data_IF_232426484403
#
_entry.id   IF_232426484403
#
_cell.length_a   1.000
_cell.length_b   1.000
_cell.length_c   1.000
_cell.angle_alpha   90.00
_cell.angle_beta   90.00
_cell.angle_gamma   90.00
#
_symmetry.space_group_name_H-M   'P 1'
#
loop_
_entity.id
_entity.type
_entity.pdbx_description
1 polymer ?
#
# COMPACT_ATOMS: atom_id res chain seq x y z
N UNK A 1 -0.41 -1.24 13.19
CA UNK A 1 -0.10 -2.61 14.36
C UNK A 1 1.51 -3.22 14.54
N UNK A 2 2.16 -2.88 15.31
CA UNK A 2 3.50 -3.90 15.09
C UNK A 2 3.15 -5.33 15.65
N UNK A 3 3.67 -6.57 15.08
CA UNK A 3 2.94 -8.06 15.58
C UNK A 3 3.05 -8.24 16.88
N UNK A 4 4.11 -7.57 17.41
CA UNK A 4 4.34 -8.30 19.34
C UNK A 4 3.13 -7.24 20.09
N UNK A 5 2.29 -6.23 19.22
CA UNK A 5 1.23 -5.61 20.19
C UNK A 5 -0.13 -6.72 19.76
N UNK A 6 0.37 -7.82 18.76
CA UNK A 6 -1.28 -8.28 18.51
C UNK A 6 -1.03 -9.23 19.84
N UNK A 7 -2.43 -9.44 20.22
CA UNK A 7 -2.57 -10.11 21.63
C UNK A 7 -2.81 -12.26 21.49
N UNK A 8 -2.79 -12.18 20.38
CA UNK A 8 -2.23 -13.79 20.19
C UNK A 8 -1.38 -13.83 18.35
N UNK A 9 -0.87 -13.16 18.14
CA UNK A 9 -0.08 -12.87 17.14
C UNK A 9 -1.13 -13.03 15.92
N UNK A 10 -2.20 -12.16 15.71
CA UNK A 10 -3.36 -12.72 14.62
C UNK A 10 -4.02 -11.82 15.08
N UNK A 11 -4.87 -11.26 13.51
CA UNK A 11 -6.25 -10.27 13.97
C UNK A 11 -7.10 -10.93 12.60
N UNK A 12 -7.82 -10.18 12.80
CA UNK A 12 -9.02 -10.29 11.79
C UNK A 12 -9.43 -9.19 10.91
N UNK A 13 -8.25 -9.16 9.67
CA UNK A 13 -7.68 -8.16 8.97
C UNK A 13 -8.54 -7.82 7.80
N UNK A 14 -9.47 -8.15 7.69
CA UNK A 14 -10.54 -7.31 7.09
C UNK A 14 -11.52 -6.39 7.71
N UNK A 15 -11.33 -6.95 8.82
CA UNK A 15 -12.22 -5.57 9.99
C UNK A 15 -12.13 -4.45 9.61
N UNK A 16 -13.60 -3.78 9.12
CA UNK A 16 -13.55 -2.70 8.62
C UNK A 16 -12.99 -1.30 9.60
N UNK A 17 -13.21 -1.33 10.89
CA UNK A 17 -12.95 -0.87 11.81
C UNK A 17 -11.44 -0.42 12.24
N UNK A 18 -10.72 -1.34 11.46
CA UNK A 18 -9.36 -1.62 12.13
C UNK A 18 -8.83 -0.36 10.54
N UNK A 19 -9.46 -0.26 9.56
CA UNK A 19 -8.34 0.63 8.61
C UNK A 19 -8.92 1.73 8.69
N UNK A 20 -8.09 2.87 8.04
CA UNK A 20 -7.61 3.86 8.96
C UNK A 20 -7.65 4.97 7.39
N UNK A 21 -8.46 6.19 7.87
CA UNK A 21 -8.69 7.17 6.78
C UNK A 21 -7.13 7.81 6.89
N UNK A 22 -6.72 8.21 5.39
CA UNK A 22 -5.07 8.62 5.59
C UNK A 22 -5.38 10.34 5.32
N UNK A 23 -4.62 11.24 4.71
CA UNK A 23 -4.59 12.83 4.58
C UNK A 23 -5.24 12.60 3.39
N UNK A 24 -5.15 11.68 2.70
CA UNK A 24 -5.87 11.85 1.30
C UNK A 24 -6.79 11.23 1.08
N UNK A 25 -7.83 12.52 0.39
CA UNK A 25 -8.99 11.39 0.32
C UNK A 25 -9.25 10.32 0.00
N UNK A 26 -10.18 9.10 -0.22
CA UNK A 26 -10.38 7.96 -0.53
C UNK A 26 -9.25 7.01 -0.03
N UNK A 27 -7.90 7.39 0.17
CA UNK A 27 -7.14 6.05 0.61
C UNK A 27 -7.07 5.99 2.22
N UNK A 28 -7.81 4.68 2.26
CA UNK A 28 -7.59 4.14 3.65
C UNK A 28 -6.97 2.95 3.67
N UNK A 29 -5.91 2.27 5.14
CA UNK A 29 -5.37 1.45 5.08
C UNK A 29 -5.15 0.98 6.73
N UNK A 30 -4.59 -0.66 6.43
CA UNK A 30 -3.92 -0.76 7.37
C UNK A 30 -2.51 -1.66 7.27
N UNK A 31 -1.72 -0.87 8.55
CA UNK A 31 -0.41 -1.52 8.34
C UNK A 31 -0.20 -2.74 9.69
N UNK A 32 0.64 -3.51 9.10
CA UNK A 32 0.66 -4.72 10.18
C UNK A 32 2.63 -4.64 10.10
N UNK A 33 3.46 -4.41 11.37
CA UNK A 33 4.81 -4.47 11.60
C UNK A 33 5.44 -5.34 11.88
N UNK A 34 6.22 -6.04 11.56
CA UNK A 34 7.03 -7.50 12.00
C UNK A 34 8.43 -6.97 11.94
N UNK A 35 9.36 -7.81 12.09
CA UNK A 35 11.06 -7.32 12.48
C UNK A 35 11.50 -7.12 11.18
N UNK A 36 10.66 -8.06 10.17
CA UNK A 36 11.59 -8.00 8.98
C UNK A 36 10.62 -7.55 7.65
N UNK A 37 9.27 -7.63 7.68
CA UNK A 37 8.17 -7.75 6.90
C UNK A 37 7.37 -6.55 7.20
N UNK A 38 6.73 -5.62 6.48
CA UNK A 38 5.82 -4.91 6.75
C UNK A 38 4.30 -5.03 5.77
N UNK A 39 3.49 -5.33 6.30
CA UNK A 39 2.40 -5.45 5.19
C UNK A 39 1.25 -4.05 5.31
N UNK A 40 1.06 -3.06 4.48
CA UNK A 40 -0.06 -2.15 4.00
C UNK A 40 -1.18 -2.17 3.05
N UNK A 41 -1.87 -3.05 3.84
CA UNK A 41 -3.10 -3.04 2.95
C UNK A 41 -4.19 -2.00 2.46
N UNK A 42 -4.29 -1.10 1.40
CA UNK A 42 -5.13 -0.13 0.85
C UNK A 42 -6.36 -0.59 0.54
N UNK A 43 -7.21 0.34 0.96
CA UNK A 43 -8.72 0.34 0.50
C UNK A 43 -8.73 1.83 -0.26
N UNK A 44 -9.08 1.78 -1.92
CA UNK A 44 -8.64 3.27 -2.38
C UNK A 44 -9.79 3.18 -3.55
N UNK A 45 -10.55 4.41 -3.23
CA UNK A 45 -11.70 4.82 -3.72
C UNK A 45 -11.28 4.62 -5.57
N UNK A 46 -11.86 4.06 -6.09
CA UNK A 46 -12.15 3.89 -7.62
C UNK A 46 -11.69 5.50 -8.49
N UNK A 47 -10.70 5.35 -9.34
CA UNK A 47 -10.84 6.46 -10.14
C UNK A 47 -9.14 7.14 -9.11
N UNK A 48 -9.41 7.16 -8.50
CA UNK A 48 -8.13 8.05 -7.59
C UNK A 48 -6.99 7.90 -7.86
N UNK A 49 -5.60 8.36 -8.02
CA UNK A 49 -4.65 8.48 -8.67
C UNK A 49 -3.23 8.74 -7.64
N UNK A 50 -2.53 8.13 -7.74
CA UNK A 50 -1.14 7.53 -6.75
C UNK A 50 0.21 8.74 -7.48
N UNK A 51 1.41 8.42 -6.35
CA UNK A 51 1.99 8.64 -6.33
C UNK A 51 2.63 9.11 -7.87
N UNK A 52 3.72 10.11 -7.58
CA UNK A 52 4.52 10.16 -8.62
C UNK A 52 5.40 8.68 -9.05
N UNK A 53 6.03 8.45 -10.00
CA UNK A 53 6.90 7.38 -10.38
C UNK A 53 8.04 7.92 -9.41
N UNK A 54 8.17 6.54 -8.87
CA UNK A 54 9.73 6.59 -7.65
C UNK A 54 10.40 5.26 -7.52
N UNK A 55 10.71 4.90 -6.60
CA UNK A 55 11.78 4.10 -6.20
C UNK A 55 12.46 4.38 -4.78
N UNK A 56 12.52 3.08 -4.17
CA UNK A 56 12.72 2.75 -2.54
C UNK A 56 14.09 2.48 -3.17
N UNK A 57 15.08 2.72 -2.17
CA UNK A 57 16.43 2.56 -1.86
C UNK A 57 17.06 1.79 -0.96
N UNK A 58 15.86 1.31 0.12
CA UNK A 58 16.01 0.59 1.15
C UNK A 58 15.23 -0.61 1.48
N UNK A 59 13.94 -0.42 0.40
CA UNK A 59 12.96 -1.81 0.26
C UNK A 59 12.78 -2.30 -0.93
N UNK A 60 12.38 -3.53 -0.94
CA UNK A 60 12.12 -4.27 -1.28
C UNK A 60 10.38 -4.40 -1.55
N UNK A 61 9.44 -4.05 -2.37
CA UNK A 61 8.11 -4.37 -2.63
C UNK A 61 6.95 -5.14 -3.21
N UNK A 62 6.49 -6.08 -2.74
CA UNK A 62 5.67 -6.66 -3.69
C UNK A 62 4.28 -6.65 -3.37
N UNK A 63 3.59 -6.05 -4.74
CA UNK A 63 2.48 -5.55 -4.28
C UNK A 63 0.99 -6.83 -4.94
N UNK A 64 0.16 -7.16 -4.22
CA UNK A 64 -1.31 -7.76 -4.71
C UNK A 64 -2.39 -7.17 -5.19
N UNK A 65 -2.91 -6.64 -6.04
CA UNK A 65 -4.23 -6.66 -6.27
C UNK A 65 -5.29 -7.47 -6.11
N UNK A 66 -6.06 -7.06 -4.87
CA UNK A 66 -7.02 -7.96 -4.58
C UNK A 66 -8.63 -7.51 -5.02
N UNK A 67 -8.77 -6.69 -5.85
CA UNK A 67 -10.03 -6.41 -6.06
C UNK A 67 -9.58 -4.68 -7.27
N UNK A 68 -10.29 -5.01 -8.05
CA UNK A 68 -10.54 -3.68 -8.85
C UNK A 68 -8.94 -4.05 -9.59
N UNK A 69 -7.98 -2.74 -10.10
CA UNK A 69 -7.86 -2.67 -10.64
C UNK A 69 -5.98 -1.71 -10.64
N UNK A 70 -5.07 -2.20 -11.06
CA UNK A 70 -4.08 -1.23 -11.00
C UNK A 70 -3.03 -0.62 -12.75
N UNK A 71 -3.66 0.39 -13.22
CA UNK A 71 -3.02 1.20 -13.99
C UNK A 71 -1.97 2.07 -13.80
N UNK A 72 -0.41 1.32 -13.66
CA UNK A 72 0.67 2.03 -13.74
C UNK A 72 2.37 1.98 -14.40
N UNK A 73 2.95 2.15 -14.27
CA UNK A 73 4.37 2.57 -14.63
C UNK A 73 5.50 1.26 -13.48
N UNK A 74 6.41 0.62 -14.60
CA UNK A 74 7.23 0.02 -13.44
C UNK A 74 8.25 -0.36 -14.47
N UNK A 75 9.30 -0.22 -14.09
CA UNK A 75 10.87 -0.27 -15.01
C UNK A 75 11.82 0.67 -14.90
N UNK A 76 11.77 0.71 -16.05
CA UNK A 76 13.18 1.98 -16.52
C UNK A 76 11.70 3.50 -16.59
N UNK A 77 12.65 3.83 -15.99
CA UNK A 77 11.86 5.42 -16.05
C UNK A 77 11.60 6.14 -17.20
N UNK A 78 12.36 5.97 -18.16
CA UNK A 78 12.24 6.77 -19.59
C UNK A 78 10.90 6.19 -20.73
N UNK A 79 11.08 4.99 -19.98
CA UNK A 79 9.51 3.69 -20.74
C UNK A 79 7.91 4.45 -20.04
N UNK A 80 7.65 5.02 -21.20
CA UNK A 80 6.20 5.20 -20.55
C UNK A 80 5.14 4.10 -20.62
N UNK A 81 5.38 3.07 -21.10
CA UNK A 81 4.38 2.01 -21.20
C UNK A 81 3.53 1.47 -19.88
N UNK A 82 2.59 1.78 -20.14
CA UNK A 82 1.62 1.47 -18.76
C UNK A 82 1.46 -0.17 -18.87
N UNK A 83 1.21 -0.95 -17.61
CA UNK A 83 0.69 -2.13 -17.06
C UNK A 83 -0.61 -2.30 -16.44
N UNK A 84 -1.69 -2.48 -16.74
CA UNK A 84 -2.67 -2.65 -16.19
C UNK A 84 -2.25 -4.17 -14.88
N UNK A 85 -2.76 -4.54 -13.82
CA UNK A 85 -3.29 -5.71 -12.93
C UNK A 85 -4.57 -5.67 -12.80
N UNK A 86 -4.96 -6.90 -12.44
CA UNK A 86 -6.02 -6.94 -12.24
C UNK A 86 -6.24 -7.78 -10.94
N UNK A 87 -6.96 -7.84 -9.85
CA UNK A 87 -7.32 -8.97 -8.86
C UNK A 87 -6.69 -10.04 -9.52
N UNK A 88 -5.63 -10.62 -8.57
CA UNK A 88 -4.93 -11.84 -8.44
C UNK A 88 -3.35 -11.49 -8.98
N UNK A 89 -3.47 -10.38 -10.00
CA UNK A 89 -1.91 -9.97 -10.09
C UNK A 89 -0.89 -10.04 -9.36
N UNK A 90 0.45 -10.01 -9.48
CA UNK A 90 1.03 -9.34 -8.59
C UNK A 90 2.05 -8.62 -9.42
N UNK A 91 2.99 -7.41 -8.30
CA UNK A 91 3.81 -7.18 -8.90
C UNK A 91 5.23 -7.12 -8.05
N UNK A 92 6.30 -7.16 -8.81
CA UNK A 92 7.47 -6.82 -7.54
C UNK A 92 8.23 -5.63 -7.91
N UNK A 93 8.15 -5.11 -7.14
CA UNK A 93 9.63 -3.94 -7.10
C UNK A 93 10.76 -4.33 -6.17
N UNK A 94 11.46 -4.81 -6.60
CA UNK A 94 13.14 -4.82 -6.32
C UNK A 94 13.63 -3.59 -5.71
N UNK A 95 14.45 -3.86 -4.74
CA UNK A 95 15.15 -2.22 -4.22
C UNK A 95 16.06 -1.34 -5.84
N UNK A 96 15.36 -0.06 -5.46
CA UNK A 96 16.12 0.66 -6.78
C UNK A 96 14.82 0.69 -7.86
N UNK A 97 14.25 -0.01 -7.87
CA UNK A 97 13.86 -0.36 -9.22
C UNK A 97 12.23 0.76 -9.16
N UNK A 98 11.90 1.51 -10.44
CA UNK A 98 11.29 2.51 -10.74
C UNK A 98 9.45 2.12 -10.59
N UNK A 99 8.26 2.38 -9.69
CA UNK A 99 7.37 2.11 -10.24
C UNK A 99 6.53 3.30 -9.96
N UNK A 100 5.04 3.15 -9.85
CA UNK A 100 4.05 4.06 -9.53
C UNK A 100 3.04 4.86 -11.23
N UNK A 101 3.13 6.39 -11.36
CA UNK A 101 2.20 7.07 -11.36
C UNK A 101 1.00 6.32 -11.66
N UNK A 102 0.26 6.20 -10.85
CA UNK A 102 -1.04 4.86 -10.62
C UNK A 102 -2.37 5.21 -10.73
N UNK A 103 -3.18 4.95 -11.46
CA UNK A 103 -4.60 5.08 -11.54
C UNK A 103 -5.21 3.91 -11.14
N UNK A 104 -6.01 4.20 -9.94
CA UNK A 104 -6.87 2.88 -8.93
C UNK A 104 -7.99 2.73 -9.78
N UNK A 105 -8.46 1.48 -10.47
CA UNK A 105 -9.29 1.05 -10.63
C UNK A 105 -10.59 0.35 -10.16
N UNK A 106 -11.69 1.18 -9.62
CA UNK A 106 -12.59 0.52 -8.81
C UNK A 106 -13.13 -0.59 -9.58
N UNK A 107 -13.76 -1.84 -8.77
CA UNK A 107 -14.47 -2.61 -9.42
C UNK A 107 -16.04 -2.43 -8.99
N UNK A 108 -16.94 -3.06 -10.13
CA UNK A 108 -18.21 -2.86 -10.15
C UNK A 108 -19.33 -2.98 -8.65
N UNK A 109 -18.85 -3.67 -7.74
CA UNK A 109 -19.54 -4.05 -6.37
C UNK A 109 -19.07 -2.95 -5.43
N UNK A 110 -17.60 -2.41 -4.96
CA UNK A 110 -17.43 -1.02 -4.09
C UNK A 110 -17.13 0.24 -5.10
N UNK A 111 -16.83 -0.07 -6.13
CA UNK A 111 -15.97 1.05 -6.85
C UNK A 111 -14.62 1.23 -5.68
N UNK A 112 -14.23 0.03 -5.72
CA UNK A 112 -12.39 0.40 -5.08
C UNK A 112 -11.83 -0.74 -5.38
N UNK A 113 -10.58 0.41 -5.56
CA UNK A 113 -9.10 -0.92 -5.67
C UNK A 113 -8.86 -1.14 -4.26
N UNK A 114 -8.15 -2.14 -3.86
CA UNK A 114 -7.64 -3.09 -3.12
C UNK A 114 -6.31 -3.33 -3.14
N UNK A 115 -4.72 -3.20 -2.67
CA UNK A 115 -3.63 -3.66 -2.83
C UNK A 115 -3.33 -4.22 -1.39
N UNK A 116 -2.59 -5.17 -1.32
CA UNK A 116 -1.80 -5.62 -0.69
C UNK A 116 -0.64 -5.40 -0.77
N UNK A 117 0.21 -4.33 -0.19
CA UNK A 117 2.10 -4.08 -0.04
C UNK A 117 2.64 -4.82 0.93
N UNK A 118 3.44 -5.60 0.88
CA UNK A 118 4.63 -5.90 1.22
C UNK A 118 5.99 -5.22 1.44
N UNK A 119 6.51 -4.45 2.46
CA UNK A 119 7.39 -4.06 2.20
C UNK A 119 8.72 -5.07 3.29
N UNK A 120 10.14 -5.15 2.61
CA UNK A 120 11.06 -5.48 3.30
C UNK A 120 12.38 -5.12 3.33
N UNK A 121 13.15 -4.37 4.20
CA UNK A 121 12.80 -4.02 5.51
C UNK A 121 11.38 -2.89 5.97
N UNK A 122 10.67 -3.35 6.70
CA UNK A 122 9.70 -2.26 6.92
C UNK A 122 10.01 -0.78 6.66
N UNK A 123 9.12 0.04 6.48
CA UNK A 123 9.69 1.60 6.01
C UNK A 123 8.90 2.24 7.20
N UNK A 124 10.25 2.91 8.01
CA UNK A 124 9.61 3.95 9.02
C UNK A 124 8.51 4.82 9.25
N UNK A 125 8.25 5.00 7.77
CA UNK A 125 7.13 6.10 7.57
C UNK A 125 5.79 5.62 7.54
N UNK A 126 5.76 3.81 7.61
CA UNK A 126 4.71 3.52 7.69
C UNK A 126 4.15 2.86 9.19
N UNK A 127 5.55 2.51 10.03
CA UNK A 127 5.90 2.08 11.53
C UNK A 127 4.23 2.37 12.20
N UNK A 128 4.18 3.68 12.02
CA UNK A 128 3.17 4.34 13.24
C UNK A 128 1.74 4.45 12.46
N UNK A 129 1.82 3.69 11.03
CA UNK A 129 0.60 3.98 10.29
C UNK A 129 -1.06 3.73 11.25
N UNK A 130 -0.89 2.65 11.78
CA UNK A 130 -2.22 1.79 12.19
C UNK A 130 -2.71 2.51 13.75
N UNK A 131 -1.43 3.63 14.72
CA UNK A 131 -2.05 4.19 15.74
C UNK A 131 -2.37 5.58 14.95
N UNK A 132 -3.43 5.74 14.76
CA UNK A 132 -4.37 6.96 14.16
C UNK A 132 -4.21 8.15 15.27
N UNK A 133 -4.37 7.86 16.50
CA UNK A 133 -4.30 9.23 17.21
C UNK A 133 -3.09 9.99 16.93
N UNK A 134 -1.97 9.56 16.89
CA UNK A 134 -0.29 10.09 16.49
C UNK A 134 -0.22 10.16 15.54
N UNK A 135 -0.59 9.34 14.39
CA UNK A 135 0.46 9.01 13.21
C UNK A 135 -0.01 10.75 12.15
N UNK A 136 -1.08 11.55 12.41
CA UNK A 136 -0.87 12.92 11.58
C UNK A 136 -0.15 13.05 12.39
N UNK A 137 0.41 13.54 13.44
CA UNK A 137 1.98 14.13 13.89
C UNK A 137 3.11 13.90 13.20
N UNK A 138 3.43 11.99 13.53
CA UNK A 138 4.78 11.41 12.94
C UNK A 138 4.78 11.14 11.32
N UNK A 139 3.94 11.24 10.83
CA UNK A 139 3.76 10.68 9.26
C UNK A 139 4.45 12.01 8.59
N UNK A 140 4.67 12.98 9.10
CA UNK A 140 5.03 14.29 8.28
C UNK A 140 6.68 13.66 8.21
N UNK A 141 6.97 13.46 9.03
CA UNK A 141 8.73 13.34 8.15
C UNK A 141 8.75 12.06 7.60
N UNK A 142 8.17 11.49 7.00
CA UNK A 142 8.37 10.40 6.34
C UNK A 142 8.41 10.86 4.90
#
# INVERSE_FOLDING_TARGET
VSLHELSNQYCHFFDDDAFVETDRPGFRQRVITGERLQLCFWRIAGGATGSFLHRHQEHEQLGMIMRGGLDFRIGDPDDETRVVLRAGDVYLAPTSVWHGDSVFLGDEELDECWILDVFSPPRDDLRNAADTSRNDLERKDS
#
